data_IF_935513178856
#
_entry.id   IF_935513178856
#
_cell.length_a   1.000
_cell.length_b   1.000
_cell.length_c   1.000
_cell.angle_alpha   90.00
_cell.angle_beta   90.00
_cell.angle_gamma   90.00
#
_symmetry.space_group_name_H-M   'P 1'
#
loop_
_entity.id
_entity.type
_entity.pdbx_description
1 polymer ?
#
# COMPACT_ATOMS: atom_id res chain seq x y z
N UNK A 1 -2.79 4.60 -17.44
CA UNK A 1 -2.40 3.97 -16.26
C UNK A 1 -3.36 4.72 -15.67
N UNK A 2 -3.75 3.71 -14.56
CA UNK A 2 -4.90 4.02 -13.54
C UNK A 2 -4.23 4.02 -12.07
N UNK A 3 -4.37 4.98 -11.31
CA UNK A 3 -4.52 5.40 -10.25
C UNK A 3 -5.41 4.58 -8.86
N UNK A 4 -4.70 3.92 -8.05
CA UNK A 4 -6.12 3.69 -6.61
C UNK A 4 -5.48 4.73 -5.81
N UNK A 5 -6.50 5.58 -4.78
CA UNK A 5 -6.34 6.07 -3.83
C UNK A 5 -7.28 5.42 -2.42
N UNK A 6 -5.96 5.38 -1.45
CA UNK A 6 -6.66 5.01 -0.11
C UNK A 6 -6.93 6.61 0.71
N UNK A 7 -7.32 6.66 0.96
CA UNK A 7 -8.16 7.62 2.00
C UNK A 7 -8.18 7.16 3.35
N UNK A 8 -7.33 7.86 4.17
CA UNK A 8 -6.92 7.71 5.48
C UNK A 8 -7.61 5.52 6.07
N UNK A 9 -6.83 4.80 5.42
CA UNK A 9 -7.30 3.51 5.24
C UNK A 9 -6.92 2.96 6.86
N UNK A 10 -7.61 2.27 7.36
CA UNK A 10 -8.13 1.76 8.61
C UNK A 10 -7.54 0.34 8.89
N UNK A 11 -7.80 -0.68 8.00
CA UNK A 11 -7.40 -2.14 7.98
C UNK A 11 -6.40 -2.51 7.72
N UNK A 12 -5.37 -2.56 8.10
CA UNK A 12 -4.09 -3.06 7.75
C UNK A 12 -4.10 -4.25 6.58
N UNK A 13 -5.23 -5.28 7.03
CA UNK A 13 -5.23 -6.64 5.72
C UNK A 13 -5.70 -5.78 4.54
N UNK A 14 -6.73 -4.98 4.37
CA UNK A 14 -6.89 -4.24 2.81
C UNK A 14 -6.04 -3.69 2.21
N UNK A 15 -5.49 -2.56 3.20
CA UNK A 15 -4.37 -2.05 2.44
C UNK A 15 -3.50 -2.87 1.85
N UNK A 16 -2.89 -3.84 2.33
CA UNK A 16 -2.03 -5.08 2.34
C UNK A 16 -2.61 -6.00 1.10
N UNK A 17 -3.72 -6.04 0.91
CA UNK A 17 -4.54 -6.92 -0.67
C UNK A 17 -4.37 -5.90 -1.46
N UNK A 18 -4.68 -4.61 -1.15
CA UNK A 18 -4.72 -3.74 -2.23
C UNK A 18 -3.33 -3.32 -3.13
N UNK A 19 -2.46 -3.15 -1.76
CA UNK A 19 -0.66 -3.09 -2.47
C UNK A 19 -0.66 -4.30 -3.33
N UNK A 20 -0.49 -5.74 -2.79
CA UNK A 20 -0.63 -6.46 -3.62
C UNK A 20 -1.58 -6.61 -5.41
N UNK A 21 -2.73 -6.08 -5.19
CA UNK A 21 -3.29 -5.62 -6.70
C UNK A 21 -2.41 -5.07 -7.17
N UNK A 22 -1.94 -3.77 -6.46
CA UNK A 22 -1.33 -2.76 -7.64
C UNK A 22 -0.13 -3.37 -8.67
N UNK A 23 0.48 -3.76 -7.23
CA UNK A 23 1.97 -4.54 -7.75
C UNK A 23 1.39 -6.04 -9.07
N UNK A 24 0.68 -6.51 -8.74
CA UNK A 24 -0.01 -7.37 -9.67
C UNK A 24 -0.48 -6.89 -11.35
N UNK A 25 -1.49 -5.64 -11.29
CA UNK A 25 -1.74 -4.88 -12.50
C UNK A 25 -0.79 -3.41 -12.44
N UNK A 26 -0.16 -3.13 -12.18
CA UNK A 26 1.22 -2.22 -12.86
C UNK A 26 0.30 -0.69 -12.61
N UNK A 27 -0.73 -0.74 -11.27
CA UNK A 27 -1.72 0.67 -11.27
C UNK A 27 -0.74 1.15 -10.12
N UNK A 28 -0.67 2.46 -9.88
CA UNK A 28 -0.10 3.24 -8.96
C UNK A 28 -0.88 3.52 -7.73
N UNK A 29 -0.46 3.09 -6.38
CA UNK A 29 -1.15 3.37 -5.24
C UNK A 29 -0.45 4.51 -4.64
N UNK A 30 -1.89 5.27 -4.34
CA UNK A 30 -1.55 6.69 -2.85
C UNK A 30 -2.14 6.57 -2.00
N UNK A 31 -1.38 7.07 -0.80
CA UNK A 31 -2.01 6.49 0.46
C UNK A 31 -2.10 8.10 0.93
N UNK A 32 -3.51 8.81 1.36
CA UNK A 32 -3.93 9.68 2.13
C UNK A 32 -4.04 9.78 3.54
N UNK A 33 -2.60 10.04 4.59
CA UNK A 33 -2.94 9.87 5.31
C UNK A 33 -3.84 10.61 6.46
N UNK A 34 -4.04 10.85 8.11
CA UNK A 34 -3.64 9.31 9.03
C UNK A 34 -3.87 8.14 8.26
N UNK A 35 -3.21 6.93 8.38
CA UNK A 35 -3.86 5.92 8.57
C UNK A 35 -3.91 5.27 9.64
N UNK A 36 -4.86 4.60 10.18
CA UNK A 36 -5.73 4.04 10.96
C UNK A 36 -4.44 3.14 12.09
N UNK A 37 -3.20 1.97 11.67
CA UNK A 37 -2.32 1.12 11.73
C UNK A 37 -0.94 1.98 11.29
N UNK A 38 0.30 1.63 12.01
CA UNK A 38 1.43 1.71 11.71
C UNK A 38 1.94 0.49 10.85
N UNK A 39 3.04 0.88 9.81
CA UNK A 39 3.52 0.64 9.30
C UNK A 39 4.45 -0.37 10.23
N UNK A 40 4.28 -1.60 9.94
CA UNK A 40 5.33 -2.80 10.57
C UNK A 40 6.23 -3.51 9.30
N UNK A 41 7.79 -3.49 9.35
CA UNK A 41 8.37 -3.78 7.94
C UNK A 41 8.23 -5.21 7.64
N UNK A 42 7.42 -6.13 9.10
CA UNK A 42 6.99 -7.30 9.20
C UNK A 42 6.15 -7.62 7.68
N UNK A 43 4.90 -6.60 7.99
CA UNK A 43 3.82 -6.89 6.50
C UNK A 43 4.01 -6.35 5.54
N UNK A 44 4.59 -5.51 5.28
CA UNK A 44 5.02 -4.71 4.38
C UNK A 44 5.97 -6.21 3.61
N UNK A 45 7.44 -6.38 4.38
CA UNK A 45 8.05 -7.38 3.36
C UNK A 45 6.79 -8.30 3.16
N UNK A 46 5.85 -8.98 3.54
CA UNK A 46 4.96 -10.18 3.18
C UNK A 46 4.39 -9.61 2.05
N UNK A 47 3.84 -8.53 1.87
CA UNK A 47 3.22 -7.78 0.71
C UNK A 47 4.15 -7.71 -0.89
N UNK A 48 5.46 -8.12 -0.49
CA UNK A 48 6.47 -7.89 -2.10
C UNK A 48 6.66 -5.92 -2.25
N UNK A 49 6.55 -5.06 -0.98
CA UNK A 49 6.37 -3.95 -1.47
C UNK A 49 8.28 -3.62 -1.54
N UNK A 50 8.96 -3.13 -2.27
CA UNK A 50 10.48 -2.86 -2.39
C UNK A 50 10.25 -1.49 -1.78
N UNK A 51 11.61 -1.07 -0.72
CA UNK A 51 11.61 0.04 -0.73
C UNK A 51 11.87 1.13 -1.62
N UNK A 52 11.71 0.90 -2.80
CA UNK A 52 11.72 1.73 -4.03
C UNK A 52 10.24 2.40 -3.96
N UNK A 53 8.95 1.76 -3.79
CA UNK A 53 7.75 2.48 -4.17
C UNK A 53 7.42 3.48 -2.67
N UNK A 54 8.49 3.79 -1.62
CA UNK A 54 7.90 4.36 -0.60
C UNK A 54 8.61 6.06 -0.55
N UNK A 55 9.67 5.96 -1.80
CA UNK A 55 10.28 7.03 -1.66
C UNK A 55 10.09 7.65 -3.08
N UNK A 56 8.69 8.49 -3.00
CA UNK A 56 8.33 9.04 -4.56
C UNK A 56 7.02 9.93 -4.49
#
# INVERSE_FOLDING_TARGET
>A
MLTIVLFEPEIPPNTGNIIRLCANTGFRLHIIEPMGFTWDDKRLRRARLGEAELAG
#
